data_IF_234017807315
#
_entry.id   IF_234017807315
#
_cell.length_a   1.000
_cell.length_b   1.000
_cell.length_c   1.000
_cell.angle_alpha   90.00
_cell.angle_beta   90.00
_cell.angle_gamma   90.00
#
_symmetry.space_group_name_H-M   'P 1'
#
loop_
_entity.id
_entity.type
_entity.pdbx_description
1 polymer ?
#
# COMPACT_ATOMS: atom_id res chain seq x y z
N UNK A 1 -7.42 9.56 -14.00
CA UNK A 1 -7.88 9.51 -15.42
C UNK A 1 -7.70 10.47 -16.29
N UNK A 2 -8.34 11.43 -15.77
CA UNK A 2 -7.86 13.07 -16.20
C UNK A 2 -6.04 13.57 -16.84
N UNK A 3 -5.46 12.91 -16.26
CA UNK A 3 -3.95 13.02 -16.17
C UNK A 3 -3.84 12.00 -17.48
N UNK A 4 -4.03 11.19 -17.63
CA UNK A 4 -3.99 9.85 -18.90
C UNK A 4 -4.54 10.64 -20.07
N UNK A 5 -5.96 11.01 -19.94
CA UNK A 5 -6.29 11.41 -21.22
C UNK A 5 -5.63 13.06 -21.63
N UNK A 6 -4.86 13.61 -20.96
CA UNK A 6 -3.92 14.81 -20.98
C UNK A 6 -2.81 14.41 -21.52
N UNK A 7 -2.23 13.32 -21.34
CA UNK A 7 -0.80 12.49 -21.76
C UNK A 7 -1.31 11.06 -23.26
N UNK A 8 -2.81 11.47 -23.81
CA UNK A 8 -3.04 10.68 -24.79
C UNK A 8 -2.50 9.31 -24.57
N UNK A 9 -2.53 8.68 -23.06
CA UNK A 9 -2.38 6.89 -23.36
C UNK A 9 -3.39 5.96 -23.37
N UNK A 10 -3.21 5.06 -23.74
CA UNK A 10 -4.59 4.02 -24.28
C UNK A 10 -5.21 3.62 -23.48
N UNK A 11 -6.62 3.75 -23.31
CA UNK A 11 -6.95 2.96 -22.21
C UNK A 11 -7.07 1.53 -22.49
N UNK A 12 -7.38 1.06 -21.10
CA UNK A 12 -6.80 -0.85 -21.02
C UNK A 12 -7.87 -1.27 -22.53
N UNK A 13 -7.46 -2.00 -22.86
CA UNK A 13 -8.31 -2.99 -23.81
C UNK A 13 -7.92 -4.35 -23.26
N UNK A 14 -9.17 -5.44 -23.81
CA UNK A 14 -9.14 -6.19 -23.55
C UNK A 14 -9.22 -7.02 -21.97
N UNK A 15 -9.78 -8.36 -22.28
CA UNK A 15 -10.38 -8.52 -21.08
C UNK A 15 -9.40 -9.09 -19.76
N UNK A 16 -7.82 -9.84 -20.71
CA UNK A 16 -6.50 -9.82 -19.62
C UNK A 16 -6.08 -8.32 -18.88
N UNK A 17 -6.33 -7.26 -19.55
CA UNK A 17 -6.32 -5.80 -18.89
C UNK A 17 -6.51 -5.73 -17.66
N UNK A 18 -8.68 -5.66 -17.80
CA UNK A 18 -9.10 -5.48 -17.20
C UNK A 18 -9.04 -6.84 -15.68
N UNK A 19 -8.61 -7.79 -16.13
CA UNK A 19 -8.85 -8.77 -14.85
C UNK A 19 -7.45 -8.31 -14.01
N UNK A 20 -6.21 -8.27 -14.63
CA UNK A 20 -5.59 -8.13 -14.03
C UNK A 20 -5.17 -6.63 -13.13
N UNK A 21 -5.88 -5.89 -13.84
CA UNK A 21 -6.27 -4.50 -13.41
C UNK A 21 -7.03 -4.48 -12.11
N UNK A 22 -8.13 -5.29 -12.06
CA UNK A 22 -9.33 -5.73 -10.56
C UNK A 22 -8.23 -6.68 -9.54
N UNK A 23 -7.70 -7.30 -9.96
CA UNK A 23 -7.02 -8.32 -9.16
C UNK A 23 -5.95 -7.29 -8.52
N UNK A 24 -5.13 -6.52 -9.08
CA UNK A 24 -4.66 -5.04 -8.58
C UNK A 24 -5.31 -4.10 -7.41
N UNK A 25 -6.31 -4.21 -8.35
CA UNK A 25 -7.05 -3.03 -7.43
C UNK A 25 -7.91 -3.53 -5.90
N UNK A 26 -8.38 -5.09 -6.00
CA UNK A 26 -8.51 -5.36 -4.74
C UNK A 26 -7.47 -5.54 -4.09
N UNK A 27 -6.20 -5.91 -4.22
CA UNK A 27 -5.07 -6.28 -3.49
C UNK A 27 -3.98 -4.95 -2.86
N UNK A 28 -3.83 -4.52 -3.75
CA UNK A 28 -3.68 -2.65 -3.31
C UNK A 28 -4.26 -1.81 -3.00
N UNK A 29 -5.61 -1.50 -4.41
CA UNK A 29 -6.63 -0.82 -3.89
C UNK A 29 -7.53 -0.97 -2.39
N UNK A 30 -8.20 -2.40 -2.67
CA UNK A 30 -8.96 -2.60 -1.33
C UNK A 30 -8.57 -3.02 -0.27
N UNK A 31 -7.68 -4.28 -0.25
CA UNK A 31 -6.99 -5.27 1.19
C UNK A 31 -6.12 -4.03 1.79
N UNK A 32 -5.02 -3.61 1.40
CA UNK A 32 -4.31 -2.57 1.63
C UNK A 32 -5.02 -1.61 2.13
N UNK A 33 -5.60 -0.55 1.39
CA UNK A 33 -6.41 1.00 2.20
C UNK A 33 -7.20 0.31 3.35
N UNK A 34 -8.04 -1.08 3.35
CA UNK A 34 -8.83 -1.29 4.32
C UNK A 34 -8.36 -1.55 5.58
N UNK A 35 -7.52 -2.33 5.40
CA UNK A 35 -6.69 -3.13 6.56
C UNK A 35 -5.80 -2.02 7.01
N UNK A 36 -5.21 -1.09 6.79
CA UNK A 36 -4.86 -0.09 6.78
C UNK A 36 -5.13 1.14 7.27
N UNK A 37 -5.98 1.43 7.40
CA UNK A 37 -7.30 2.16 7.98
C UNK A 37 -8.35 1.65 9.25
N UNK A 38 -8.57 0.47 9.31
CA UNK A 38 -8.77 0.02 10.47
C UNK A 38 -7.72 -0.43 11.47
N UNK A 39 -6.77 -0.75 10.86
CA UNK A 39 -5.03 -1.19 11.81
C UNK A 39 -4.79 0.75 12.04
N UNK A 40 -4.70 1.54 11.68
CA UNK A 40 -4.33 2.97 11.89
C UNK A 40 -5.25 3.08 13.06
N UNK A 41 -6.82 2.68 13.29
CA UNK A 41 -7.65 3.07 14.41
C UNK A 41 -7.01 2.46 15.76
N UNK A 42 -6.12 0.93 15.86
CA UNK A 42 -6.02 -0.31 16.66
C UNK A 42 -4.60 -0.17 16.82
N UNK A 43 -3.55 1.30 16.43
CA UNK A 43 -2.02 1.23 16.63
C UNK A 43 -1.56 2.27 16.84
N UNK A 44 -0.73 2.90 17.24
CA UNK A 44 -0.10 4.05 17.47
C UNK A 44 0.83 4.48 16.27
N UNK A 45 0.72 5.70 16.02
CA UNK A 45 1.36 6.21 14.65
C UNK A 45 2.43 5.64 14.33
N UNK A 46 3.68 5.85 15.44
CA UNK A 46 4.76 5.03 15.70
C UNK A 46 5.05 3.80 15.35
N UNK A 47 4.53 2.45 15.92
CA UNK A 47 4.04 1.45 15.43
C UNK A 47 4.05 1.33 13.86
N UNK A 48 2.55 1.90 13.60
CA UNK A 48 2.34 1.74 12.39
C UNK A 48 3.08 2.34 10.98
N UNK A 49 4.12 3.11 11.34
CA UNK A 49 4.68 4.31 10.31
C UNK A 49 5.72 2.75 10.49
N UNK A 50 6.44 2.40 11.31
CA UNK A 50 7.46 1.09 10.99
C UNK A 50 7.26 -0.03 10.39
N UNK A 51 5.82 -0.60 10.68
CA UNK A 51 5.67 -1.56 10.12
C UNK A 51 5.33 -1.47 8.60
N UNK A 52 4.60 -0.39 8.13
CA UNK A 52 4.20 0.14 7.11
C UNK A 52 5.62 0.75 6.07
N UNK A 53 7.07 1.00 7.03
CA UNK A 53 8.08 1.07 6.42
C UNK A 53 8.73 0.13 5.77
N UNK A 54 8.40 -0.98 6.93
CA UNK A 54 9.10 -2.39 6.34
C UNK A 54 8.65 -3.16 4.68
N UNK A 55 7.98 -2.14 4.05
CA UNK A 55 6.96 -2.72 2.69
C UNK A 55 8.48 -2.90 2.20
N UNK A 56 9.24 -2.10 1.47
CA UNK A 56 10.25 -2.02 0.82
C UNK A 56 11.17 -3.80 1.01
N UNK A 57 11.32 -3.87 1.85
CA UNK A 57 12.19 -5.12 2.38
C UNK A 57 11.38 -6.08 2.23
N UNK A 58 9.59 -6.30 2.12
CA UNK A 58 9.05 -7.15 2.05
C UNK A 58 8.84 -7.78 0.67
N UNK A 59 8.36 -6.14 -0.14
CA UNK A 59 8.56 -6.33 -1.59
C UNK A 59 10.47 -6.70 -2.27
N UNK A 60 11.46 -6.63 -1.78
CA UNK A 60 12.44 -7.39 -1.89
C UNK A 60 12.83 -8.42 -1.89
N UNK A 61 11.99 -8.87 -1.02
CA UNK A 61 12.32 -10.38 -0.25
C UNK A 61 11.01 -11.31 -1.59
N UNK A 62 10.26 -10.95 -1.47
CA UNK A 62 8.99 -11.30 -2.51
C UNK A 62 9.53 -11.55 -3.53
N UNK A 63 10.02 -10.09 -4.19
CA UNK A 63 10.49 -10.48 -5.62
C UNK A 63 11.64 -11.07 -5.82
N UNK A 64 12.81 -11.47 -5.02
CA UNK A 64 13.72 -12.41 -5.07
C UNK A 64 13.50 -13.69 -5.10
N UNK A 65 12.29 -14.02 -4.17
CA UNK A 65 11.92 -15.43 -4.49
C UNK A 65 10.70 -15.57 -5.58
N UNK A 66 10.13 -14.53 -6.00
CA UNK A 66 9.01 -14.86 -6.97
C UNK A 66 10.05 -15.09 -8.20
N UNK A 67 11.27 -13.93 -8.76
CA UNK A 67 11.76 -14.06 -9.75
C UNK A 67 12.89 -14.77 -9.90
N UNK A 68 13.38 -15.07 -8.91
CA UNK A 68 14.64 -16.35 -8.67
C UNK A 68 15.99 -15.11 -8.82
N UNK A 69 15.23 -14.04 -8.62
CA UNK A 69 17.03 -12.77 -8.94
C UNK A 69 17.71 -13.14 -7.40
N UNK A 70 19.35 -13.16 -7.99
CA UNK A 70 19.72 -13.16 -6.63
C UNK A 70 20.29 -11.47 -6.16
N UNK A 71 19.70 -11.46 -4.97
CA UNK A 71 19.83 -10.47 -4.31
C UNK A 71 21.37 -10.10 -4.14
N UNK A 72 22.74 -9.18 -4.71
CA UNK A 72 23.43 -9.12 -4.53
C UNK A 72 24.44 -8.23 -3.59
N UNK A 73 25.32 -8.77 -2.72
CA UNK A 73 26.09 -8.18 -1.82
C UNK A 73 25.79 -6.84 -1.24
N UNK A 74 25.29 -5.66 -2.31
CA UNK A 74 25.00 -4.86 -1.92
C UNK A 74 24.07 -4.16 -1.78
N UNK A 75 22.79 -5.10 -2.17
CA UNK A 75 21.39 -5.35 -2.32
C UNK A 75 21.19 -5.69 -0.57
N UNK A 76 21.90 -6.75 0.00
CA UNK A 76 21.89 -7.39 1.30
C UNK A 76 22.17 -6.31 2.14
N UNK A 77 23.03 -5.74 2.16
CA UNK A 77 23.78 -4.32 2.66
C UNK A 77 22.30 -3.39 2.78
N UNK A 78 22.53 -2.70 1.76
CA UNK A 78 21.13 -1.59 1.65
C UNK A 78 20.01 -2.18 2.17
N UNK A 79 19.33 -3.59 2.50
CA UNK A 79 18.54 -4.16 3.26
C UNK A 79 18.49 -3.75 4.28
N UNK A 80 19.75 -4.53 4.78
CA UNK A 80 19.90 -4.66 6.21
C UNK A 80 20.09 -2.96 7.32
N UNK A 81 20.72 -1.92 6.39
CA UNK A 81 21.03 -0.90 6.86
C UNK A 81 19.54 -0.21 6.72
N UNK A 82 18.18 -0.67 6.13
CA UNK A 82 17.27 -0.11 5.76
C UNK A 82 16.62 -0.90 7.23
N UNK A 83 16.63 -2.10 7.06
CA UNK A 83 15.89 -2.93 8.38
C UNK A 83 16.59 -2.40 9.99
N UNK A 84 17.71 -1.98 9.65
CA UNK A 84 18.19 -1.43 10.84
C UNK A 84 17.70 0.20 11.47
N UNK A 85 17.72 0.73 10.35
CA UNK A 85 17.12 2.34 10.20
C UNK A 85 15.27 2.13 10.93
N UNK A 86 14.78 1.61 10.32
CA UNK A 86 13.57 1.24 10.59
C UNK A 86 13.33 0.61 12.18
N UNK A 87 14.26 -0.25 12.57
CA UNK A 87 14.10 -1.04 13.72
C UNK A 87 14.23 0.20 14.89
N UNK A 88 15.35 1.33 14.38
CA UNK A 88 15.87 2.49 15.26
C UNK A 88 14.50 3.11 15.70
N UNK A 89 13.67 3.18 14.53
CA UNK A 89 12.73 4.33 14.60
C UNK A 89 11.82 3.63 15.65
N UNK A 90 11.46 1.90 15.34
CA UNK A 90 10.46 1.43 16.49
C UNK A 90 10.96 1.29 17.81
N UNK A 91 12.24 0.80 17.97
CA UNK A 91 12.88 1.27 19.58
C UNK A 91 12.64 2.69 20.27
N UNK A 92 12.77 3.66 19.19
CA UNK A 92 12.52 5.26 19.99
C UNK A 92 11.40 5.46 20.34
N UNK A 93 10.00 4.84 19.75
CA UNK A 93 8.88 4.69 20.46
C UNK A 93 8.04 4.20 21.56
N UNK A 94 9.29 3.59 22.35
CA UNK A 94 8.73 3.47 23.59
C UNK A 94 8.40 1.47 23.32
N UNK A 95 8.58 0.49 21.85
CA UNK A 95 8.65 -0.20 22.13
C UNK A 95 9.71 -1.01 22.92
N UNK A 96 9.49 -1.70 24.20
CA UNK A 96 9.67 -2.95 25.02
C UNK A 96 10.76 -4.01 24.01
N UNK A 97 11.31 -4.23 24.33
CA UNK A 97 11.13 -5.98 24.16
C UNK A 97 9.93 -6.96 24.61
N UNK A 98 9.84 -6.85 25.70
CA UNK A 98 7.91 -6.82 26.16
C UNK A 98 7.05 -7.49 25.24
N UNK A 99 7.09 -6.42 23.79
CA UNK A 99 5.63 -6.59 23.52
C UNK A 99 5.92 -7.38 22.15
N UNK A 100 7.53 -8.03 21.89
CA UNK A 100 7.25 -8.59 20.93
C UNK A 100 6.86 -10.17 21.09
N UNK A 101 6.25 -10.19 22.18
CA UNK A 101 5.06 -11.39 22.16
C UNK A 101 3.97 -11.38 21.83
N UNK A 102 3.45 -10.20 21.42
CA UNK A 102 2.31 -9.66 21.02
C UNK A 102 2.25 -10.35 19.35
N UNK A 103 3.49 -10.27 18.68
CA UNK A 103 3.35 -10.84 17.28
C UNK A 103 3.42 -12.36 17.14
N UNK A 104 2.90 -13.24 18.70
CA UNK A 104 3.22 -15.02 18.19
C UNK A 104 1.98 -15.02 18.94
N UNK A 105 0.98 -15.30 18.69
CA UNK A 105 -0.58 -15.63 19.89
C UNK A 105 -0.49 -16.94 19.99
N UNK A 106 -0.17 -17.28 21.35
CA UNK A 106 -0.55 -18.27 22.05
C UNK A 106 -0.78 -19.18 21.39
N UNK A 107 -0.41 -20.32 20.84
CA UNK A 107 -0.55 -21.26 19.33
C UNK A 107 -1.73 -22.30 20.39
N UNK A 108 -1.60 -22.56 21.71
CA UNK A 108 -2.02 -23.41 22.38
C UNK A 108 -3.42 -23.15 23.05
N UNK A 109 -4.33 -23.78 21.99
CA UNK A 109 -5.83 -23.79 22.28
C UNK A 109 -6.69 -23.15 22.01
N UNK A 110 -6.98 -21.64 21.11
CA UNK A 110 -7.47 -21.31 20.69
C UNK A 110 -8.33 -21.67 19.60
N UNK A 111 -9.83 -21.63 19.41
CA UNK A 111 -10.55 -21.95 18.23
C UNK A 111 -10.54 -21.08 16.96
N UNK A 112 -10.35 -21.78 16.00
CA UNK A 112 -10.06 -20.87 14.47
C UNK A 112 -11.29 -19.45 14.61
N UNK A 113 -12.02 -19.39 15.50
CA UNK A 113 -13.09 -18.41 15.48
C UNK A 113 -12.33 -17.05 16.38
N UNK A 114 -12.23 -17.96 17.40
CA UNK A 114 -10.76 -16.62 18.17
C UNK A 114 -9.81 -16.13 17.75
N UNK A 115 -8.81 -17.12 17.07
CA UNK A 115 -8.17 -16.76 16.47
C UNK A 115 -8.34 -15.63 15.23
N UNK A 116 -9.41 -16.00 14.69
CA UNK A 116 -9.35 -14.81 13.52
C UNK A 116 -10.17 -13.36 14.31
N UNK A 117 -10.35 -13.42 15.26
CA UNK A 117 -11.33 -12.12 15.72
C UNK A 117 -9.77 -11.83 16.26
N UNK A 118 -8.94 -12.24 17.63
CA UNK A 118 -7.67 -11.40 17.87
C UNK A 118 -7.05 -10.97 16.54
N UNK A 119 -6.69 -11.88 15.77
CA UNK A 119 -6.02 -10.87 14.59
C UNK A 119 -6.71 -9.52 14.07
N UNK A 120 -7.91 -9.88 14.32
CA UNK A 120 -8.39 -8.51 13.82
C UNK A 120 -8.84 -7.60 14.79
N UNK A 121 -8.90 -7.70 15.98
CA UNK A 121 -8.93 -6.96 16.83
C UNK A 121 -7.41 -6.30 17.21
N UNK A 122 -6.21 -6.77 16.57
CA UNK A 122 -4.77 -6.35 16.77
C UNK A 122 -4.58 -5.93 15.76
N UNK A 123 -4.35 -4.02 15.63
CA UNK A 123 -3.99 -3.47 14.50
C UNK A 123 -2.92 -3.45 14.24
N UNK A 124 -1.66 -3.58 15.42
CA UNK A 124 -0.43 -4.51 14.34
C UNK A 124 -0.78 -5.51 13.48
N UNK A 125 -1.18 -6.20 13.64
CA UNK A 125 -1.65 -7.52 12.51
C UNK A 125 -2.32 -7.37 11.45
N UNK A 126 -3.33 -6.75 11.28
CA UNK A 126 -3.60 -5.62 10.56
C UNK A 126 -2.94 -4.76 9.29
N UNK A 127 -1.85 -3.95 10.02
CA UNK A 127 -0.96 -3.24 9.71
C UNK A 127 -0.29 -3.58 8.66
N UNK A 128 0.37 -5.29 9.43
CA UNK A 128 1.20 -5.90 8.57
C UNK A 128 1.08 -6.88 7.51
N UNK A 129 -0.51 -6.66 7.62
CA UNK A 129 -1.60 -7.54 6.43
C UNK A 129 -1.05 -6.07 5.49
N UNK A 130 -1.55 -5.48 5.71
CA UNK A 130 -1.93 -4.10 4.78
C UNK A 130 -0.09 -3.88 4.03
N UNK A 131 0.84 -3.78 4.92
CA UNK A 131 2.27 -3.85 4.09
C UNK A 131 2.81 -4.76 3.16
N UNK A 132 2.09 -6.40 3.76
CA UNK A 132 2.44 -7.13 2.51
C UNK A 132 1.44 -7.27 1.38
N UNK A 133 0.25 -6.83 1.85
CA UNK A 133 -0.73 -6.60 0.34
C UNK A 133 -0.37 -5.59 -0.15
N UNK A 134 0.46 -4.44 0.38
CA UNK A 134 0.50 -3.38 -0.94
C UNK A 134 2.07 -3.89 -1.17
N UNK A 135 2.86 -4.73 -0.87
CA UNK A 135 4.21 -5.57 -1.08
C UNK A 135 3.70 -5.95 -2.59
N UNK A 136 2.75 -6.95 -2.27
CA UNK A 136 2.15 -7.73 -3.10
C UNK A 136 1.78 -7.10 -5.13
N UNK A 137 1.25 -5.88 -4.34
CA UNK A 137 0.93 -4.82 -5.09
C UNK A 137 1.38 -4.42 -5.93
N UNK A 138 2.74 -4.03 -5.21
CA UNK A 138 4.02 -3.20 -5.98
C UNK A 138 4.71 -4.36 -6.96
N UNK A 139 4.44 -5.85 -6.85
CA UNK A 139 4.64 -6.64 -7.78
C UNK A 139 3.97 -7.39 -8.94
N UNK A 140 2.48 -6.50 -8.75
CA UNK A 140 1.11 -6.82 -9.58
C UNK A 140 1.09 -6.24 -10.76
N UNK A 141 1.92 -4.86 -10.06
CA UNK A 141 2.12 -3.73 -11.20
C UNK A 141 2.63 -4.13 -12.47
N UNK A 142 3.70 -4.98 -12.44
CA UNK A 142 4.64 -5.60 -13.62
C UNK A 142 3.76 -6.28 -14.19
N UNK A 143 2.86 -7.29 -13.72
CA UNK A 143 2.37 -7.91 -14.76
C UNK A 143 0.83 -7.15 -15.36
N UNK A 144 0.09 -6.06 -14.72
CA UNK A 144 -0.57 -5.12 -15.32
C UNK A 144 -0.09 -4.54 -16.36
N UNK A 145 1.00 -3.95 -16.43
CA UNK A 145 2.33 -3.47 -17.13
C UNK A 145 2.53 -4.36 -18.62
N UNK A 146 1.94 -5.49 -18.78
CA UNK A 146 1.90 -6.21 -19.59
C UNK A 146 1.19 -5.99 -20.65
N UNK A 147 -0.24 -5.95 -20.23
CA UNK A 147 -1.53 -5.92 -20.73
C UNK A 147 -1.88 -4.25 -21.03
N UNK A 148 -1.79 -3.62 -20.20
CA UNK A 148 -1.84 -1.67 -20.30
C UNK A 148 -1.21 -0.84 -19.66
N UNK A 149 -1.13 0.55 -20.33
CA UNK A 149 -0.26 1.61 -19.53
C UNK A 149 -0.51 1.33 -17.84
N UNK A 150 1.04 1.64 -17.18
CA UNK A 150 0.69 1.58 -16.39
C UNK A 150 -0.05 2.85 -15.68
N UNK A 151 -0.61 3.93 -15.89
CA UNK A 151 -0.54 5.53 -15.58
C UNK A 151 -1.98 5.16 -15.60
N UNK A 152 -2.55 4.78 -16.50
CA UNK A 152 -4.20 4.77 -17.24
C UNK A 152 -4.68 3.10 -15.97
N UNK A 153 -3.43 2.47 -15.53
CA UNK A 153 -4.26 1.47 -15.06
C UNK A 153 -3.99 1.74 -13.29
N UNK A 154 -2.93 2.28 -13.04
CA UNK A 154 -3.73 3.10 -11.68
C UNK A 154 -4.50 3.85 -11.36
N UNK A 155 -4.46 4.48 -12.77
CA UNK A 155 -5.83 5.87 -12.50
C UNK A 155 -7.51 4.34 -12.32
N UNK A 156 -7.69 3.18 -13.08
CA UNK A 156 -8.44 2.57 -12.67
C UNK A 156 -8.28 1.53 -12.16
N UNK A 157 -7.12 1.33 -11.07
CA UNK A 157 -7.30 0.58 -9.77
C UNK A 157 -7.60 1.78 -8.51
N UNK A 158 -7.56 3.00 -8.53
CA UNK A 158 -8.15 3.58 -7.57
C UNK A 158 -9.39 3.65 -7.40
N UNK A 159 -10.09 3.64 -8.91
CA UNK A 159 -11.79 3.82 -8.50
C UNK A 159 -11.61 2.45 -8.21
N UNK A 160 -11.76 1.04 -8.82
CA UNK A 160 -12.01 -0.03 -8.57
C UNK A 160 -11.95 -0.51 -7.33
N UNK A 161 -10.47 -0.10 -6.71
CA UNK A 161 -9.97 -0.19 -5.39
C UNK A 161 -10.68 0.13 -4.30
N UNK A 162 -11.29 1.51 -4.32
CA UNK A 162 -11.80 3.00 -3.90
C UNK A 162 -13.68 2.46 -3.83
N UNK A 163 -13.93 1.63 -4.94
CA UNK A 163 -15.44 1.40 -4.59
C UNK A 163 -15.97 0.30 -3.77
N UNK A 164 -15.34 -0.93 -3.20
CA UNK A 164 -15.70 -1.64 -1.85
C UNK A 164 -15.54 -0.91 -0.61
N UNK A 165 -14.86 -0.15 -0.80
CA UNK A 165 -14.48 0.45 0.21
C UNK A 165 -15.46 1.74 0.73
N UNK A 166 -15.75 2.51 -0.12
CA UNK A 166 -17.44 3.00 -0.40
C UNK A 166 -18.52 2.29 -0.27
N UNK A 167 -18.48 1.22 -0.32
CA UNK A 167 -19.70 0.13 0.04
C UNK A 167 -19.65 0.00 1.74
N UNK A 168 -18.62 -0.47 2.09
CA UNK A 168 -18.48 -0.84 3.31
C UNK A 168 -18.30 0.19 3.96
N UNK A 169 -17.74 1.57 3.86
CA UNK A 169 -18.12 2.97 4.76
C UNK A 169 -20.11 2.88 5.02
N UNK A 170 -20.16 3.02 3.59
CA UNK A 170 -22.03 3.20 3.45
C UNK A 170 -22.53 2.01 4.00
N UNK A 171 -22.20 0.97 4.83
CA UNK A 171 -23.01 0.05 5.88
C UNK A 171 -22.56 0.12 7.28
N UNK A 172 -21.31 0.60 7.14
CA UNK A 172 -20.71 0.71 8.46
C UNK A 172 -21.04 1.93 9.75
N UNK A 173 -20.86 2.65 8.63
CA UNK A 173 -20.61 4.25 8.92
C UNK A 173 -22.66 4.76 8.58
N UNK A 174 -22.71 5.23 10.63
CA UNK A 174 -24.01 5.84 10.19
C UNK A 174 -24.69 6.86 9.87
N UNK A 175 -23.42 8.04 9.62
CA UNK A 175 -23.48 9.16 8.80
C UNK A 175 -22.66 9.79 8.16
N UNK A 176 -21.95 9.22 7.54
CA UNK A 176 -20.17 9.67 6.71
C UNK A 176 -20.49 10.75 5.95
N UNK A 177 -21.95 10.98 5.01
CA UNK A 177 -21.73 12.41 4.55
C UNK A 177 -22.54 13.54 5.32
N UNK A 178 -22.84 13.46 6.35
CA UNK A 178 -23.89 14.91 7.05
C UNK A 178 -23.09 15.20 7.96
N UNK A 179 -21.76 14.45 8.35
CA UNK A 179 -20.93 15.24 9.97
C UNK A 179 -19.93 16.19 8.54
N UNK A 180 -19.98 16.10 7.51
CA UNK A 180 -19.01 16.78 6.72
C UNK A 180 -19.42 18.04 6.92
N UNK A 181 -18.48 19.13 7.36
CA UNK A 181 -18.32 20.49 7.11
C UNK A 181 -17.97 21.07 5.89
N UNK A 182 -17.96 22.55 5.38
CA UNK A 182 -17.28 22.82 4.54
C UNK A 182 -16.15 22.68 4.52
N UNK A 183 -15.78 23.13 5.85
CA UNK A 183 -14.00 23.08 5.97
C UNK A 183 -13.42 21.22 5.98
N UNK A 184 -14.13 20.33 5.92
CA UNK A 184 -14.05 19.52 6.23
C UNK A 184 -13.45 18.79 4.58
N UNK A 185 -14.67 19.17 3.35
CA UNK A 185 -14.70 19.26 2.05
C UNK A 185 -13.43 20.20 1.21
N UNK A 186 -12.79 20.83 2.26
CA UNK A 186 -11.78 21.67 1.55
C UNK A 186 -10.14 20.88 2.14
N UNK A 187 -10.31 20.33 3.47
CA UNK A 187 -9.17 19.86 3.80
C UNK A 187 -9.22 18.55 3.00
N UNK A 188 -10.43 17.49 2.38
CA UNK A 188 -10.07 16.72 1.75
C UNK A 188 -9.83 16.97 0.07
N UNK A 189 -10.36 18.12 -0.36
CA UNK A 189 -9.55 18.37 -1.74
C UNK A 189 -8.35 19.38 -1.80
N UNK A 190 -8.37 19.30 -0.51
CA UNK A 190 -6.40 19.91 -0.30
C UNK A 190 -5.42 18.13 -0.30
N UNK A 191 -6.17 17.38 0.75
CA UNK A 191 -4.99 16.43 0.42
C UNK A 191 -5.21 15.29 -0.59
N UNK A 192 -6.52 15.35 -1.10
CA UNK A 192 -6.44 15.16 -2.59
C UNK A 192 -5.47 16.10 -3.61
N UNK A 193 -5.76 16.91 -3.90
CA UNK A 193 -4.61 17.55 -4.94
C UNK A 193 -3.00 17.48 -4.34
N UNK A 194 -2.92 18.14 -3.35
CA UNK A 194 -1.18 18.31 -2.71
C UNK A 194 -0.69 16.75 -2.20
N UNK A 195 -1.50 16.05 -1.94
CA UNK A 195 -1.16 14.90 -0.96
C UNK A 195 -1.06 13.83 -2.00
N UNK A 196 -1.61 13.61 -3.43
CA UNK A 196 -1.89 12.84 -4.53
C UNK A 196 -1.27 13.55 -5.81
N UNK A 197 -2.11 14.82 -6.40
CA UNK A 197 -1.98 14.89 -7.85
C UNK A 197 -0.69 15.37 -7.81
N UNK A 198 -0.28 16.17 -7.06
CA UNK A 198 1.13 16.86 -7.11
C UNK A 198 1.98 16.10 -7.16
N UNK A 199 2.00 14.95 -6.04
CA UNK A 199 3.41 13.77 -5.60
C UNK A 199 3.08 13.04 -6.88
N UNK A 200 1.94 12.27 -7.04
CA UNK A 200 2.46 11.54 -8.44
C UNK A 200 2.65 12.51 -9.45
N UNK A 201 2.55 13.93 -9.92
CA UNK A 201 3.00 14.34 -10.94
C UNK A 201 4.38 14.63 -11.07
N UNK A 202 5.27 14.48 -9.93
CA UNK A 202 6.19 14.99 -9.94
C UNK A 202 7.41 14.23 -9.69
N UNK A 203 6.32 12.95 -9.31
CA UNK A 203 7.11 11.32 -9.67
C UNK A 203 7.26 11.37 -10.83
N UNK A 204 6.40 11.23 -11.72
CA UNK A 204 6.57 11.50 -12.88
C UNK A 204 7.61 11.61 -14.05
N UNK A 205 7.34 13.70 -13.47
CA UNK A 205 8.61 14.46 -13.85
C UNK A 205 9.84 14.01 -13.76
N UNK A 206 10.36 13.70 -12.47
CA UNK A 206 11.63 13.07 -11.96
C UNK A 206 12.08 11.86 -13.02
N UNK A 207 10.53 10.67 -13.17
CA UNK A 207 11.03 9.82 -14.05
C UNK A 207 11.46 9.91 -15.55
N UNK A 208 10.56 10.86 -15.83
CA UNK A 208 11.16 11.42 -17.28
C UNK A 208 12.41 12.26 -17.60
N UNK A 209 12.97 12.70 -16.60
CA UNK A 209 14.50 13.73 -16.55
C UNK A 209 15.17 12.55 -16.14
N UNK A 210 15.13 12.06 -15.35
CA UNK A 210 16.13 10.74 -15.60
C UNK A 210 16.15 9.96 -16.76
N UNK A 211 15.65 9.44 -17.04
CA UNK A 211 15.68 8.66 -18.61
C UNK A 211 16.40 9.85 -19.80
N UNK A 212 16.01 11.22 -19.80
CA UNK A 212 16.71 12.21 -20.86
C UNK A 212 18.35 12.13 -20.32
N UNK A 213 18.65 12.42 -19.19
CA UNK A 213 19.67 12.55 -18.78
C UNK A 213 20.94 11.19 -18.94
N UNK A 214 20.36 9.47 -18.74
CA UNK A 214 21.08 8.90 -19.15
C UNK A 214 20.85 8.63 -20.90
N UNK A 215 19.85 8.88 -21.60
CA UNK A 215 19.80 8.74 -23.10
C UNK A 215 20.92 9.92 -23.81
N UNK A 216 21.84 10.61 -22.70
CA UNK A 216 22.87 11.76 -23.21
C UNK A 216 24.11 11.46 -22.95
N UNK A 217 24.11 9.95 -23.11
CA UNK A 217 25.88 9.42 -22.13
C UNK A 217 25.58 8.18 -22.97
#
# INVERSE_FOLDING_TARGET
MVAAAFMGKSQPQGWNAWLWITIFAFVDGTLFQGFLVEGLVKTSAGLGSVIIDSQPLAVALISSWLFKERIGLYGWLGLSIGAIGISLIALSDNLTFHDIHLFIPSIAELSPYDMLLSFTENGEHLMLVAALSMAVGTILIRFVSRYADPITSTGWHMIIGGLPLWFVSGISESNPLINLGFSDWFILGYMAVFGSAIAYGLFFILRFKVILSISVH
#
